data_IF_307148479470
#
_entry.id   IF_307148479470
#
_cell.length_a   1.000
_cell.length_b   1.000
_cell.length_c   1.000
_cell.angle_alpha   90.00
_cell.angle_beta   90.00
_cell.angle_gamma   90.00
#
_symmetry.space_group_name_H-M   'P 1'
#
loop_
_entity.id
_entity.type
_entity.pdbx_description
1 polymer ?
#
# COMPACT_ATOMS: atom_id res chain seq x y z
N UNK A 1 -2.52 -45.89 10.04
CA UNK A 1 -3.27 -44.97 10.38
C UNK A 1 -3.10 -43.58 10.60
N UNK A 2 -2.86 -42.28 9.09
CA UNK A 2 -2.37 -40.84 9.20
C UNK A 2 -3.32 -40.21 9.47
N UNK A 3 -2.98 -39.80 11.00
CA UNK A 3 -4.14 -38.53 11.59
C UNK A 3 -3.68 -37.13 10.40
N UNK A 4 -4.73 -37.27 9.46
CA UNK A 4 -5.00 -36.05 8.89
C UNK A 4 -5.23 -34.85 9.77
N UNK A 5 -4.45 -34.01 9.83
CA UNK A 5 -3.99 -33.09 10.63
C UNK A 5 -5.03 -31.78 10.69
N UNK A 6 -6.14 -31.71 10.44
CA UNK A 6 -7.39 -30.80 10.37
C UNK A 6 -7.36 -29.80 10.97
N UNK A 7 -6.17 -29.27 10.39
CA UNK A 7 -5.59 -27.72 10.71
C UNK A 7 -7.12 -26.98 10.10
N UNK A 8 -7.75 -26.01 10.51
CA UNK A 8 -9.35 -25.99 9.73
C UNK A 8 -8.69 -25.19 8.69
N UNK A 9 -9.44 -25.15 7.44
CA UNK A 9 -8.85 -24.62 6.10
C UNK A 9 -8.87 -22.83 6.03
N UNK A 10 -9.93 -22.44 6.81
CA UNK A 10 -10.13 -21.25 7.14
C UNK A 10 -8.31 -20.37 7.86
N UNK A 11 -7.58 -21.44 8.84
CA UNK A 11 -6.60 -20.62 8.89
C UNK A 11 -5.62 -21.16 8.37
N UNK A 12 -5.37 -22.05 7.32
CA UNK A 12 -4.13 -21.93 6.33
C UNK A 12 -4.78 -20.73 5.48
N UNK A 13 -5.92 -20.56 4.84
CA UNK A 13 -6.32 -19.21 4.08
C UNK A 13 -5.69 -17.78 4.30
N UNK A 14 -6.36 -18.13 5.78
CA UNK A 14 -5.57 -16.50 6.34
C UNK A 14 -4.38 -16.29 6.23
N UNK A 15 -3.86 -17.32 6.39
CA UNK A 15 -2.18 -17.22 6.76
C UNK A 15 -1.59 -17.08 5.32
N UNK A 16 -1.95 -17.45 4.22
CA UNK A 16 -1.51 -17.35 2.71
C UNK A 16 -2.10 -16.11 2.22
N UNK A 17 -2.81 -15.21 2.55
CA UNK A 17 -3.22 -13.79 2.53
C UNK A 17 -2.50 -13.23 2.97
N UNK A 18 -2.15 -12.95 4.68
CA UNK A 18 -1.07 -12.61 5.28
C UNK A 18 0.02 -12.41 4.40
N UNK A 19 1.23 -13.27 4.29
CA UNK A 19 1.89 -13.82 3.39
C UNK A 19 1.98 -13.15 2.27
N UNK A 20 1.12 -13.31 1.36
CA UNK A 20 1.12 -12.39 -0.24
C UNK A 20 0.85 -10.78 -0.08
N UNK A 21 -0.04 -10.50 1.15
CA UNK A 21 0.06 -9.43 1.05
C UNK A 21 1.94 -8.57 2.11
N UNK A 22 2.59 -9.31 2.69
CA UNK A 22 4.18 -9.23 3.24
C UNK A 22 4.52 -9.03 1.43
N UNK A 23 4.51 -10.17 1.08
CA UNK A 23 6.01 -9.92 -0.47
C UNK A 23 5.29 -8.66 -1.45
N UNK A 24 3.89 -8.43 -1.13
CA UNK A 24 3.43 -7.53 -1.95
C UNK A 24 3.90 -5.80 -0.90
N UNK A 25 3.77 -5.98 -0.03
CA UNK A 25 4.32 -4.25 0.67
C UNK A 25 5.65 -4.25 1.31
N UNK A 26 6.02 -5.47 1.02
CA UNK A 26 7.42 -5.37 1.47
C UNK A 26 8.35 -4.54 -0.21
N UNK A 27 8.33 -4.77 -1.16
CA UNK A 27 8.89 -3.83 -2.08
C UNK A 27 8.41 -2.06 -2.51
N UNK A 28 6.85 -2.27 -2.19
CA UNK A 28 6.37 -0.96 -2.19
C UNK A 28 7.23 -0.48 -1.11
N UNK A 29 7.06 -0.75 0.38
CA UNK A 29 7.88 -0.37 1.14
C UNK A 29 9.30 0.63 1.24
N UNK A 30 10.18 -0.50 0.33
CA UNK A 30 11.47 -0.21 0.07
C UNK A 30 11.85 1.09 -0.97
N UNK A 31 11.02 0.65 -1.75
CA UNK A 31 10.84 2.00 -3.00
C UNK A 31 10.49 2.93 -2.77
N UNK A 32 9.20 2.97 -2.57
CA UNK A 32 8.20 4.34 -1.89
C UNK A 32 9.12 5.36 -0.94
N UNK A 33 9.59 4.14 0.23
CA UNK A 33 10.45 4.81 1.00
C UNK A 33 12.00 5.53 0.61
N UNK A 34 12.34 4.86 -0.44
CA UNK A 34 13.53 5.26 -0.91
C UNK A 34 13.10 6.55 -1.49
N UNK A 35 12.44 6.79 -2.52
CA UNK A 35 11.65 7.84 -3.23
C UNK A 35 11.52 9.42 -2.04
N UNK A 36 10.81 8.82 -0.64
CA UNK A 36 10.75 9.86 0.40
C UNK A 36 11.99 10.37 1.05
N UNK A 37 12.94 8.93 0.80
CA UNK A 37 14.08 9.58 0.83
C UNK A 37 15.21 10.40 0.37
N UNK A 38 14.93 10.24 -0.82
CA UNK A 38 15.39 10.68 -1.95
C UNK A 38 14.80 12.60 -1.86
N UNK A 39 13.70 12.39 -1.62
CA UNK A 39 13.25 13.92 -2.00
C UNK A 39 13.47 14.94 -0.30
N UNK A 40 14.01 14.20 0.87
CA UNK A 40 14.40 14.53 2.31
C UNK A 40 16.02 15.16 1.91
N UNK A 41 16.72 14.41 1.57
CA UNK A 41 18.25 14.54 1.31
C UNK A 41 18.58 15.34 0.06
N UNK A 42 17.58 15.36 -1.52
CA UNK A 42 18.12 16.13 -2.27
C UNK A 42 16.64 16.66 -2.79
N UNK A 43 16.12 18.41 -2.51
CA UNK A 43 14.82 18.35 -2.77
C UNK A 43 14.78 19.60 -3.52
N UNK A 44 14.56 18.66 -4.86
CA UNK A 44 15.00 18.51 -6.34
C UNK A 44 13.57 19.60 -6.67
N UNK A 45 12.17 19.50 -5.61
CA UNK A 45 11.16 20.41 -5.98
C UNK A 45 10.45 20.80 -4.61
N UNK A 46 10.11 21.98 -4.33
CA UNK A 46 9.48 22.60 -2.90
C UNK A 46 8.24 22.03 -2.97
N UNK A 47 7.86 20.87 -3.83
CA UNK A 47 6.70 20.35 -2.84
C UNK A 47 6.57 19.31 -1.75
N UNK A 48 6.00 20.09 -0.73
CA UNK A 48 6.13 18.59 0.58
C UNK A 48 4.94 17.83 -0.11
N UNK A 49 3.96 17.56 -0.76
CA UNK A 49 3.49 16.31 -1.16
C UNK A 49 4.45 15.69 -2.06
N UNK A 50 5.44 15.44 -2.76
CA UNK A 50 6.14 15.12 -3.16
C UNK A 50 6.94 14.15 -2.42
N UNK A 51 7.33 14.23 -0.69
CA UNK A 51 7.73 13.90 0.39
C UNK A 51 6.47 13.00 0.76
N UNK A 52 5.42 13.48 1.33
CA UNK A 52 4.58 13.42 1.70
C UNK A 52 3.71 12.26 1.91
N UNK A 53 3.25 12.31 0.08
CA UNK A 53 2.78 10.87 -0.81
C UNK A 53 3.34 9.92 -0.74
N UNK A 54 4.56 9.55 -1.16
CA UNK A 54 5.27 8.49 -0.90
C UNK A 54 5.83 7.95 0.81
N UNK A 55 5.91 8.96 1.48
CA UNK A 55 6.52 8.38 2.93
C UNK A 55 5.07 7.92 3.64
N UNK A 56 4.30 8.08 3.47
CA UNK A 56 2.55 8.20 3.78
C UNK A 56 2.59 6.51 3.43
N UNK A 57 2.16 6.28 1.91
CA UNK A 57 2.43 4.82 1.29
C UNK A 57 3.46 4.10 1.67
N UNK A 58 4.74 4.37 2.49
CA UNK A 58 5.77 3.27 2.58
C UNK A 58 5.40 3.27 4.05
N UNK A 59 4.60 4.08 5.08
CA UNK A 59 4.19 3.53 6.29
C UNK A 59 3.39 2.94 6.40
N UNK A 60 2.54 2.83 5.71
CA UNK A 60 1.19 2.02 5.81
C UNK A 60 1.54 0.63 5.48
N UNK A 61 2.40 0.22 4.56
CA UNK A 61 3.39 -0.80 4.00
C UNK A 61 4.00 -1.23 4.99
N UNK A 62 4.74 -0.77 5.63
CA UNK A 62 5.74 -0.60 6.88
C UNK A 62 5.12 -1.59 7.80
N UNK A 63 3.64 -0.68 8.45
CA UNK A 63 2.58 -1.37 9.08
C UNK A 63 2.21 -2.37 9.01
N UNK A 64 1.89 -2.65 7.51
CA UNK A 64 1.14 -4.36 7.15
C UNK A 64 2.21 -5.13 7.42
N UNK A 65 3.73 -5.23 6.61
CA UNK A 65 4.78 -5.79 6.95
C UNK A 65 4.76 -6.15 8.50
N UNK A 66 4.95 -5.29 9.47
CA UNK A 66 5.51 -5.49 10.48
C UNK A 66 3.97 -5.95 11.55
N UNK A 67 2.79 -5.78 10.89
CA UNK A 67 2.12 -7.07 11.56
C UNK A 67 2.10 -7.98 11.16
N UNK A 68 2.03 -8.65 9.99
CA UNK A 68 2.71 -9.89 9.72
C UNK A 68 3.68 -10.45 9.93
N UNK A 69 4.68 -9.84 10.41
CA UNK A 69 5.76 -10.12 11.04
C UNK A 69 5.69 -10.69 12.98
N UNK A 70 4.53 -9.69 13.11
CA UNK A 70 4.41 -10.18 14.47
C UNK A 70 3.23 -11.28 14.90
N UNK A 71 2.66 -11.50 13.70
CA UNK A 71 1.71 -12.29 13.80
C UNK A 71 2.61 -13.93 13.58
N UNK A 72 3.68 -13.67 12.96
CA UNK A 72 4.53 -15.10 12.33
C UNK A 72 4.93 -15.28 13.53
N UNK A 73 5.96 -14.18 14.76
CA UNK A 73 6.54 -14.68 15.91
C UNK A 73 6.44 -14.60 17.19
N UNK A 74 4.92 -13.78 17.34
CA UNK A 74 4.36 -14.15 18.55
C UNK A 74 3.23 -15.36 18.60
N UNK A 75 3.09 -15.99 19.35
CA UNK A 75 2.09 -16.98 20.17
C UNK A 75 1.26 -15.83 20.19
N UNK A 76 0.57 -15.27 19.96
CA UNK A 76 -1.10 -14.45 20.09
C UNK A 76 -1.65 -15.19 20.15
N UNK A 77 -2.90 -14.64 21.30
CA UNK A 77 -4.20 -15.22 21.35
C UNK A 77 -5.02 -14.82 20.40
N UNK A 78 -6.53 -15.77 20.22
CA UNK A 78 -7.11 -15.69 19.14
C UNK A 78 -7.50 -14.26 19.36
N UNK A 79 -8.17 -13.45 20.44
CA UNK A 79 -8.51 -12.15 20.03
C UNK A 79 -7.56 -11.08 19.36
N UNK A 80 -5.53 -11.18 19.75
CA UNK A 80 -5.10 -10.86 19.79
C UNK A 80 -4.74 -10.71 17.88
N UNK A 81 -5.06 -11.72 17.35
CA UNK A 81 -4.85 -12.42 16.04
C UNK A 81 -6.01 -11.67 15.05
N UNK A 82 -7.20 -11.59 16.03
CA UNK A 82 -8.38 -11.01 15.49
C UNK A 82 -8.21 -9.55 15.17
N UNK A 83 -7.77 -8.61 16.20
CA UNK A 83 -7.48 -7.14 16.13
C UNK A 83 -6.48 -6.99 15.05
N UNK A 84 -5.25 -7.89 15.08
CA UNK A 84 -3.90 -7.72 14.37
C UNK A 84 -4.53 -7.67 12.66
N UNK A 85 -5.60 -8.86 12.28
CA UNK A 85 -6.29 -9.45 10.78
C UNK A 85 -7.15 -7.45 10.79
N UNK A 86 -7.98 -7.19 11.94
CA UNK A 86 -8.64 -5.41 11.63
C UNK A 86 -7.66 -4.68 11.43
N UNK A 87 -6.66 -4.69 12.13
CA UNK A 87 -5.69 -3.79 11.78
C UNK A 87 -5.09 -3.65 10.31
N UNK A 88 -4.84 -4.81 9.63
CA UNK A 88 -4.18 -4.98 8.49
C UNK A 88 -5.45 -4.47 7.69
N UNK A 89 -6.27 -4.75 7.65
CA UNK A 89 -7.72 -4.70 6.52
C UNK A 89 -7.74 -2.96 6.52
N UNK A 90 -7.98 -2.30 8.26
CA UNK A 90 -7.87 -0.93 7.59
C UNK A 90 -6.63 -0.57 7.39
N UNK A 91 -5.47 -0.87 6.98
CA UNK A 91 -4.23 -0.06 6.74
C UNK A 91 -4.37 -0.24 5.33
N UNK A 92 -4.76 -1.84 4.69
CA UNK A 92 -5.03 -2.05 3.34
C UNK A 92 -6.07 -1.37 2.56
N UNK A 93 -7.32 -1.08 3.17
CA UNK A 93 -8.74 -0.56 2.84
C UNK A 93 -8.13 0.79 3.18
N UNK A 94 -7.38 1.58 3.97
CA UNK A 94 -6.64 2.87 3.75
C UNK A 94 -5.41 3.40 2.82
N UNK A 95 -5.18 2.43 2.70
CA UNK A 95 -3.75 2.40 1.54
C UNK A 95 -4.69 2.26 0.35
N UNK A 96 -5.67 1.35 -0.42
CA UNK A 96 -6.51 1.47 -1.48
C UNK A 96 -7.20 2.91 -1.78
N UNK A 97 -7.61 3.15 -0.51
CA UNK A 97 -8.53 5.16 -0.71
C UNK A 97 -7.49 5.96 -0.94
N UNK A 98 -6.23 5.97 -0.42
CA UNK A 98 -5.39 6.70 -0.13
C UNK A 98 -4.93 6.84 -1.94
N UNK A 99 -4.74 5.77 -2.60
CA UNK A 99 -4.18 5.36 -4.03
C UNK A 99 -5.09 6.00 -5.22
N UNK A 100 -6.34 5.65 -4.72
CA UNK A 100 -7.63 6.17 -5.31
C UNK A 100 -7.37 7.95 -5.55
N UNK A 101 -7.75 8.21 -3.87
CA UNK A 101 -7.26 10.06 -4.00
C UNK A 101 -6.38 10.79 -4.24
N UNK A 102 -5.01 9.77 -4.34
CA UNK A 102 -4.03 10.53 -4.78
C UNK A 102 -4.10 10.31 -6.54
N UNK A 103 -4.39 9.38 -6.96
CA UNK A 103 -4.14 9.03 -8.58
C UNK A 103 -5.53 10.02 -8.78
N UNK A 104 -6.62 10.31 -8.37
CA UNK A 104 -7.81 11.01 -8.78
C UNK A 104 -7.35 13.01 -8.71
N UNK A 105 -6.56 13.00 -7.36
CA UNK A 105 -6.62 14.55 -7.03
C UNK A 105 -4.89 15.08 -6.84
N UNK A 106 -3.97 14.33 -7.74
CA UNK A 106 -2.82 14.88 -7.02
C UNK A 106 -2.14 15.77 -7.59
N UNK A 107 -1.38 16.77 -6.89
CA UNK A 107 -1.02 17.88 -7.73
C UNK A 107 0.16 17.56 -8.95
N UNK A 108 0.48 16.61 -9.56
CA UNK A 108 0.92 15.93 -10.38
C UNK A 108 0.17 16.65 -11.93
N UNK A 109 -1.47 16.66 -11.36
CA UNK A 109 -2.09 17.34 -12.73
C UNK A 109 -1.65 18.78 -12.70
N UNK A 110 -0.94 19.67 -12.08
CA UNK A 110 -0.50 20.98 -12.11
C UNK A 110 0.93 21.00 -12.79
N UNK A 111 2.13 20.65 -11.93
CA UNK A 111 3.24 19.79 -12.71
C UNK A 111 3.24 19.62 -14.06
N UNK A 112 2.41 18.95 -15.08
CA UNK A 112 2.35 18.78 -16.58
C UNK A 112 1.92 20.02 -17.18
N UNK A 113 1.14 20.83 -16.10
CA UNK A 113 0.33 22.32 -17.17
C UNK A 113 1.77 23.12 -17.02
N UNK A 114 2.96 22.92 -16.20
CA UNK A 114 3.98 23.80 -16.30
C UNK A 114 5.25 23.54 -17.51
N UNK A 115 5.15 22.39 -18.26
CA UNK A 115 5.83 21.89 -19.03
C UNK A 115 5.34 22.01 -20.32
N UNK A 116 3.85 22.61 -20.59
CA UNK A 116 3.50 22.56 -21.78
C UNK A 116 1.90 23.12 -21.45
N UNK A 117 1.89 24.86 -21.67
CA UNK A 117 0.79 25.59 -21.27
C UNK A 117 -0.49 25.49 -21.91
N UNK A 118 -0.44 24.69 -22.94
CA UNK A 118 -1.83 23.92 -23.85
C UNK A 118 -2.25 22.98 -24.26
N UNK A 119 -1.77 22.19 -22.60
CA UNK A 119 -2.02 20.63 -23.20
C UNK A 119 -3.10 20.78 -22.26
N UNK A 120 -4.38 20.02 -22.48
CA UNK A 120 -6.00 19.66 -22.60
C UNK A 120 -5.43 18.47 -21.10
N UNK A 121 -5.61 18.46 -19.50
CA UNK A 121 -5.78 17.47 -19.17
C UNK A 121 -7.02 16.59 -19.98
N UNK A 122 -6.28 15.10 -20.34
CA UNK A 122 -6.97 14.44 -20.93
C UNK A 122 -7.57 13.53 -20.25
N UNK A 123 -8.47 13.54 -19.93
CA UNK A 123 -9.69 13.03 -19.13
C UNK A 123 -9.73 11.40 -19.26
N UNK A 124 -9.30 11.15 -20.36
CA UNK A 124 -8.97 9.16 -20.53
C UNK A 124 -7.10 9.17 -19.69
N UNK A 125 -6.56 9.75 -19.77
CA UNK A 125 -4.73 9.90 -18.78
C UNK A 125 -5.60 9.23 -17.53
N UNK A 126 -5.97 10.29 -16.65
CA UNK A 126 -6.53 10.18 -15.14
C UNK A 126 -7.18 9.27 -15.30
N UNK A 127 -8.45 8.89 -16.05
CA UNK A 127 -9.25 7.22 -15.98
C UNK A 127 -8.33 6.22 -15.81
N UNK A 128 -7.05 6.33 -17.02
CA UNK A 128 -6.45 5.06 -16.94
C UNK A 128 -5.50 4.70 -15.54
N UNK A 129 -4.84 6.18 -14.85
CA UNK A 129 -4.41 5.65 -13.89
C UNK A 129 -5.19 5.54 -12.36
N UNK A 130 -6.12 6.06 -12.26
CA UNK A 130 -7.11 5.86 -11.14
C UNK A 130 -7.68 4.23 -11.32
N UNK A 131 -7.45 3.66 -13.10
CA UNK A 131 -8.06 2.41 -13.15
C UNK A 131 -6.64 1.23 -12.80
N UNK A 132 -5.53 1.54 -12.72
CA UNK A 132 -4.00 0.71 -12.86
C UNK A 132 -3.97 0.95 -11.57
N UNK A 133 -4.41 1.99 -10.89
CA UNK A 133 -3.88 2.05 -8.90
C UNK A 133 -5.16 1.17 -8.79
N UNK A 134 -6.43 1.65 -9.14
CA UNK A 134 -7.65 0.47 -8.36
C UNK A 134 -7.28 -0.92 -8.67
N UNK A 135 -6.83 -1.44 -10.01
CA UNK A 135 -6.07 -2.53 -10.31
C UNK A 135 -5.45 -3.54 -9.31
N UNK A 136 -3.75 -2.31 -9.21
CA UNK A 136 -2.98 -2.53 -8.67
C UNK A 136 -3.23 -2.85 -7.07
N UNK A 137 -3.86 -1.96 -6.67
CA UNK A 137 -4.82 -2.19 -4.94
C UNK A 137 -5.64 -3.38 -4.78
N UNK A 138 -6.44 -3.70 -5.87
CA UNK A 138 -7.55 -5.06 -5.91
C UNK A 138 -6.25 -6.10 -5.81
N UNK A 139 -4.64 -6.49 -6.31
CA UNK A 139 -3.90 -7.42 -5.80
C UNK A 139 -3.67 -6.77 -4.50
N UNK A 140 -3.64 -5.98 -3.80
CA UNK A 140 -2.79 -6.36 -2.55
C UNK A 140 -4.10 -6.61 -1.69
N UNK A 141 -5.41 -6.25 -1.78
CA UNK A 141 -6.60 -6.83 -0.55
C UNK A 141 -6.35 -8.77 -0.95
#
# INVERSE_FOLDING_TARGET
MASVDNRPLGQQTLRGFGIFQAIVSIPTMVILGFFAWEQMVFPYREDFYSFFAPSMTAFMAAGIVFIVYVQRRAIATPYQVLMFEAAKSVLATGLWLWLILDSAFGPWRVQHHDHAPDTYVDPDYVKRRVQHDALASLLLM
#
